data_IF_780791488705
#
_entry.id   IF_780791488705
#
_cell.length_a   1.000
_cell.length_b   1.000
_cell.length_c   1.000
_cell.angle_alpha   90.00
_cell.angle_beta   90.00
_cell.angle_gamma   90.00
#
_symmetry.space_group_name_H-M   'P 1'
#
loop_
_entity.id
_entity.type
_entity.pdbx_description
1 polymer ?
#
# COMPACT_ATOMS: atom_id res chain seq x y z
N UNK A 1 -25.43 -0.95 3.31
CA UNK A 1 -23.93 -1.60 3.05
C UNK A 1 -24.43 -1.79 1.39
N UNK A 2 -23.34 -1.01 0.93
CA UNK A 2 -23.11 -0.95 -0.75
C UNK A 2 -22.26 -1.95 -1.22
N UNK A 3 -23.45 -3.01 -1.88
CA UNK A 3 -22.51 -4.22 -2.08
C UNK A 3 -21.22 -4.32 -3.51
N UNK A 4 -19.82 -3.70 -3.12
CA UNK A 4 -19.08 -3.54 -3.65
C UNK A 4 -18.63 -4.36 -4.96
N UNK A 5 -18.96 -3.83 -6.17
CA UNK A 5 -19.05 -5.24 -7.17
C UNK A 5 -16.87 -5.63 -7.22
N UNK A 6 -16.63 -4.47 -6.79
CA UNK A 6 -15.13 -4.82 -7.45
C UNK A 6 -14.29 -5.25 -6.06
N UNK A 7 -14.90 -5.76 -5.14
CA UNK A 7 -14.87 -6.67 -3.94
C UNK A 7 -15.50 -7.90 -3.61
N UNK A 8 -14.98 -8.71 -4.96
CA UNK A 8 -15.49 -10.55 -4.70
C UNK A 8 -15.12 -11.21 -3.06
N UNK A 9 -16.34 -12.16 -3.02
CA UNK A 9 -16.24 -13.20 -2.32
C UNK A 9 -15.41 -14.18 -2.24
N UNK A 10 -14.88 -14.56 -0.89
CA UNK A 10 -13.83 -16.18 -1.15
C UNK A 10 -14.95 -17.10 -1.42
N UNK A 11 -14.72 -17.68 -2.21
CA UNK A 11 -15.74 -18.91 -3.08
C UNK A 11 -15.16 -20.50 -2.68
N UNK A 12 -16.83 -21.30 -2.96
CA UNK A 12 -15.91 -22.39 -2.37
C UNK A 12 -15.16 -23.26 -3.11
N UNK A 13 -14.45 -23.04 -4.43
CA UNK A 13 -13.51 -23.63 -5.06
C UNK A 13 -12.25 -22.97 -4.82
N UNK A 14 -12.19 -21.82 -4.17
CA UNK A 14 -11.08 -21.32 -3.31
C UNK A 14 -10.72 -21.83 -2.06
N UNK A 15 -11.69 -22.18 -1.22
CA UNK A 15 -11.77 -22.92 -0.16
C UNK A 15 -11.10 -23.95 -0.21
N UNK A 16 -11.71 -24.63 -1.21
CA UNK A 16 -11.43 -26.35 -1.46
C UNK A 16 -10.30 -26.56 -2.12
N UNK A 17 -9.57 -25.63 -2.66
CA UNK A 17 -7.83 -26.00 -3.10
C UNK A 17 -7.04 -25.82 -2.09
N UNK A 18 -7.59 -24.72 -1.16
CA UNK A 18 -6.91 -24.28 -0.14
C UNK A 18 -6.74 -25.61 0.79
N UNK A 19 -8.09 -26.09 1.39
CA UNK A 19 -8.30 -26.77 2.11
C UNK A 19 -8.12 -28.30 1.52
N UNK A 20 -7.62 -28.90 0.36
CA UNK A 20 -6.65 -29.69 -0.16
C UNK A 20 -4.97 -29.86 0.91
N UNK A 21 -4.56 -28.46 1.03
CA UNK A 21 -3.27 -28.29 1.67
C UNK A 21 -3.43 -27.92 3.14
N UNK A 22 -4.70 -28.35 3.72
CA UNK A 22 -4.62 -28.41 5.15
C UNK A 22 -5.10 -26.82 5.96
N UNK A 23 -5.12 -25.90 4.64
CA UNK A 23 -5.68 -24.93 5.08
C UNK A 23 -7.13 -24.23 4.83
N UNK A 24 -7.29 -23.13 5.63
CA UNK A 24 -8.83 -22.85 5.52
C UNK A 24 -8.42 -20.56 5.19
N UNK A 25 -9.64 -20.06 4.40
CA UNK A 25 -9.77 -19.36 4.43
C UNK A 25 -11.44 -18.43 4.80
N UNK A 26 -11.16 -17.82 5.71
CA UNK A 26 -11.97 -17.16 5.88
C UNK A 26 -11.88 -15.46 5.96
N UNK A 27 -13.14 -15.22 5.19
CA UNK A 27 -13.08 -13.16 4.93
C UNK A 27 -13.29 -12.98 5.77
N UNK A 28 -11.97 -11.61 5.77
CA UNK A 28 -12.13 -10.66 6.86
C UNK A 28 -13.25 -9.55 6.37
N UNK A 29 -13.88 -8.94 7.07
CA UNK A 29 -14.97 -8.22 6.47
C UNK A 29 -14.80 -6.31 6.61
N UNK A 30 -14.77 -5.85 5.75
CA UNK A 30 -15.17 -5.96 4.23
C UNK A 30 -14.19 -6.29 3.38
N UNK A 31 -13.14 -6.04 3.62
CA UNK A 31 -12.06 -6.38 2.75
C UNK A 31 -10.78 -7.52 3.20
N UNK A 32 -10.37 -8.25 2.59
CA UNK A 32 -9.17 -9.04 3.13
C UNK A 32 -9.44 -10.70 3.37
N UNK A 33 -8.83 -11.58 3.32
CA UNK A 33 -8.94 -13.21 4.27
C UNK A 33 -7.87 -13.37 5.46
N UNK A 34 -8.50 -14.18 5.84
CA UNK A 34 -7.94 -14.92 7.47
C UNK A 34 -7.27 -16.41 6.46
N UNK A 35 -5.85 -16.93 6.57
CA UNK A 35 -5.76 -18.02 6.06
C UNK A 35 -5.49 -18.52 7.40
N UNK A 36 -5.51 -19.97 8.00
CA UNK A 36 -5.31 -20.75 9.00
C UNK A 36 -4.76 -21.99 8.45
N UNK A 37 -4.18 -22.68 9.28
CA UNK A 37 -3.47 -24.15 8.75
C UNK A 37 -2.43 -24.15 8.33
N UNK A 38 -2.03 -22.84 7.44
CA UNK A 38 -0.73 -23.21 6.68
C UNK A 38 0.52 -22.51 7.31
N UNK A 39 1.64 -23.80 7.10
CA UNK A 39 2.84 -24.32 8.06
C UNK A 39 3.76 -22.98 7.35
N UNK A 40 4.35 -21.89 7.87
CA UNK A 40 5.31 -20.99 6.98
C UNK A 40 6.49 -21.57 7.61
N UNK A 41 6.94 -22.19 8.32
CA UNK A 41 8.44 -22.86 8.69
C UNK A 41 8.73 -23.79 7.51
N UNK A 42 7.50 -24.52 6.87
CA UNK A 42 8.06 -26.20 6.23
C UNK A 42 8.88 -25.22 5.17
N UNK A 43 9.88 -26.02 5.00
CA UNK A 43 10.84 -26.06 3.90
C UNK A 43 10.44 -25.60 2.51
N UNK A 44 9.42 -27.01 1.94
CA UNK A 44 9.16 -26.67 0.68
C UNK A 44 8.05 -25.28 0.86
N UNK A 45 7.63 -24.60 -0.64
CA UNK A 45 6.47 -23.70 -0.42
C UNK A 45 5.67 -24.78 -0.82
N UNK A 46 3.95 -23.85 -0.46
CA UNK A 46 2.83 -24.71 -0.72
C UNK A 46 2.91 -24.93 -2.64
N UNK A 47 2.21 -25.94 -3.17
CA UNK A 47 1.90 -26.16 -4.46
C UNK A 47 1.55 -24.44 -5.32
N UNK A 48 2.08 -24.42 -6.44
CA UNK A 48 1.68 -23.51 -6.84
C UNK A 48 0.21 -22.66 -7.26
N UNK A 49 -0.85 -24.27 -6.82
CA UNK A 49 -2.26 -23.85 -7.11
C UNK A 49 -2.90 -22.87 -5.68
N UNK A 50 -2.65 -23.63 -4.82
CA UNK A 50 -2.14 -22.72 -3.54
C UNK A 50 -2.04 -21.50 -3.46
N UNK A 51 -0.72 -20.75 -3.49
CA UNK A 51 0.30 -19.62 -4.23
C UNK A 51 -1.14 -18.90 -5.37
N UNK A 52 -1.26 -19.41 -6.34
CA UNK A 52 -2.02 -18.37 -6.87
C UNK A 52 -3.57 -18.27 -6.74
N UNK A 53 -4.06 -19.08 -6.13
CA UNK A 53 -5.50 -18.82 -5.49
C UNK A 53 -5.25 -18.11 -4.04
N UNK A 54 -4.11 -17.57 -3.49
CA UNK A 54 -4.16 -16.62 -2.36
C UNK A 54 -3.44 -15.30 -3.18
N UNK A 55 -3.03 -15.09 -4.21
CA UNK A 55 -2.43 -14.14 -4.78
C UNK A 55 -3.69 -13.67 -5.52
N UNK A 56 -4.68 -14.31 -5.94
CA UNK A 56 -6.32 -13.86 -6.75
C UNK A 56 -7.11 -13.17 -5.64
N UNK A 57 -7.12 -14.41 -4.30
CA UNK A 57 -7.54 -13.18 -3.35
C UNK A 57 -7.07 -11.77 -2.92
N UNK A 58 -5.50 -11.93 -2.90
CA UNK A 58 -5.24 -10.23 -2.50
C UNK A 58 -5.36 -9.35 -3.81
N UNK A 59 -5.36 -9.81 -5.13
CA UNK A 59 -5.62 -8.90 -5.94
C UNK A 59 -7.06 -8.81 -5.97
N UNK A 60 -8.62 -9.57 -5.58
CA UNK A 60 -9.54 -9.39 -5.34
C UNK A 60 -10.21 -9.06 -4.26
N UNK A 61 -9.50 -8.71 -3.03
CA UNK A 61 -9.93 -8.67 -1.97
C UNK A 61 -8.78 -7.24 -1.10
N UNK A 62 -7.63 -7.39 -1.40
CA UNK A 62 -6.39 -6.39 -1.16
C UNK A 62 -5.62 -7.31 -0.22
N UNK A 63 -5.66 -7.75 0.65
CA UNK A 63 -4.87 -7.61 1.56
C UNK A 63 -5.47 -9.62 2.32
N UNK A 64 -4.25 -10.56 2.07
CA UNK A 64 -4.62 -11.85 3.23
C UNK A 64 -3.73 -11.87 4.54
N UNK A 65 -4.11 -12.46 5.62
CA UNK A 65 -3.60 -12.52 6.95
C UNK A 65 -3.57 -13.96 7.35
N UNK A 66 -2.08 -14.56 6.76
CA UNK A 66 -1.24 -16.04 7.36
C UNK A 66 -1.47 -16.24 8.51
N UNK A 67 -2.62 -16.35 9.58
CA UNK A 67 -2.24 -16.54 11.14
C UNK A 67 -1.58 -17.74 11.44
N UNK A 68 -0.46 -17.74 12.36
CA UNK A 68 0.07 -18.28 13.15
C UNK A 68 0.07 -18.79 14.30
N UNK A 69 0.16 -19.83 14.95
CA UNK A 69 0.60 -20.40 16.38
C UNK A 69 1.41 -20.01 17.11
N UNK A 70 2.81 -20.83 16.30
CA UNK A 70 4.23 -20.44 16.56
C UNK A 70 4.84 -19.56 16.02
N UNK A 71 5.85 -19.30 16.46
CA UNK A 71 6.63 -17.79 16.30
C UNK A 71 7.46 -18.01 14.81
N UNK A 72 7.26 -17.49 13.75
CA UNK A 72 7.39 -16.93 12.72
C UNK A 72 8.80 -16.61 12.33
N UNK A 73 9.78 -17.13 12.30
CA UNK A 73 11.08 -17.14 11.65
C UNK A 73 11.51 -15.60 11.30
N UNK A 74 12.43 -14.72 10.54
CA UNK A 74 12.58 -13.87 9.75
C UNK A 74 12.95 -14.63 8.41
N UNK A 75 13.49 -15.56 8.27
CA UNK A 75 13.87 -16.15 7.31
C UNK A 75 12.66 -17.09 6.81
N UNK A 76 11.66 -17.23 7.24
CA UNK A 76 10.26 -17.64 6.99
C UNK A 76 9.61 -16.92 6.26
N UNK A 77 9.33 -16.28 7.48
CA UNK A 77 8.77 -14.72 6.58
C UNK A 77 9.46 -14.05 5.12
N UNK A 78 10.28 -14.06 4.77
CA UNK A 78 11.35 -13.36 3.80
C UNK A 78 10.88 -14.20 2.75
N UNK A 79 10.99 -15.75 2.68
CA UNK A 79 10.68 -16.82 1.96
C UNK A 79 9.00 -16.76 1.75
N UNK A 80 8.52 -16.63 3.04
CA UNK A 80 6.62 -16.45 2.13
C UNK A 80 6.76 -15.56 1.44
N UNK A 81 6.83 -14.32 1.71
CA UNK A 81 7.17 -13.25 0.53
C UNK A 81 7.67 -13.33 -0.99
N UNK A 82 8.97 -14.40 -1.02
CA UNK A 82 8.98 -14.59 -1.97
C UNK A 82 7.93 -15.00 -3.09
N UNK A 83 7.06 -16.03 -2.22
CA UNK A 83 5.72 -16.50 -3.11
C UNK A 83 4.88 -15.49 -3.88
N UNK A 84 5.05 -14.39 -4.05
CA UNK A 84 4.24 -13.30 -4.47
C UNK A 84 4.81 -13.04 -5.35
N UNK A 85 3.71 -12.22 -6.32
CA UNK A 85 4.30 -11.29 -7.89
C UNK A 85 5.59 -11.95 -8.26
N UNK A 86 6.61 -10.61 -8.49
CA UNK A 86 7.87 -10.53 -8.94
C UNK A 86 8.86 -12.05 -8.12
N UNK A 87 8.69 -12.38 -7.25
CA UNK A 87 9.67 -13.57 -6.06
C UNK A 87 10.90 -13.17 -5.99
N UNK A 88 11.00 -11.73 -5.89
CA UNK A 88 12.60 -11.04 -5.82
C UNK A 88 12.04 -9.84 -4.76
N UNK A 89 13.02 -9.96 -3.37
CA UNK A 89 12.48 -9.05 -2.25
C UNK A 89 13.61 -7.46 -3.03
N UNK A 90 12.76 -5.90 -2.67
CA UNK A 90 13.68 -5.14 -2.49
C UNK A 90 14.78 -5.00 -1.26
N UNK A 91 15.40 -4.50 -1.38
CA UNK A 91 16.60 -3.93 -0.36
C UNK A 91 15.52 -2.81 0.06
N UNK A 92 15.42 -2.72 1.56
CA UNK A 92 15.30 -1.04 2.33
C UNK A 92 16.85 -0.52 2.25
N UNK A 93 16.16 1.26 2.36
CA UNK A 93 17.52 2.56 2.40
C UNK A 93 17.62 2.50 3.66
N UNK A 94 17.24 1.45 4.34
CA UNK A 94 17.32 1.74 6.21
C UNK A 94 17.34 0.21 6.81
N UNK A 95 18.50 0.01 7.03
CA UNK A 95 18.58 -1.36 8.62
C UNK A 95 18.84 -0.52 9.81
N UNK A 96 18.00 -0.81 10.43
CA UNK A 96 18.33 -0.56 11.72
C UNK A 96 19.04 -1.63 12.43
N UNK A 97 19.73 -1.30 13.33
CA UNK A 97 20.87 -1.72 14.09
C UNK A 97 20.08 -3.02 15.02
N UNK A 98 18.95 -3.27 15.64
CA UNK A 98 18.17 -4.02 15.93
C UNK A 98 17.17 -5.21 14.69
N UNK A 99 17.80 -4.76 13.68
CA UNK A 99 17.36 -5.61 12.29
C UNK A 99 18.25 -7.12 12.46
N UNK A 100 17.08 -8.16 12.93
CA UNK A 100 17.87 -9.11 13.14
C UNK A 100 18.92 -10.10 11.69
N UNK A 101 20.31 -10.08 11.66
CA UNK A 101 21.03 -10.27 11.04
C UNK A 101 21.90 -9.28 9.91
N UNK A 102 21.09 -8.14 10.42
CA UNK A 102 21.34 -7.00 9.59
C UNK A 102 20.69 -7.25 8.28
N UNK A 103 20.00 -7.86 7.90
CA UNK A 103 19.27 -8.64 6.80
C UNK A 103 18.60 -7.07 5.96
N UNK A 104 18.87 -6.57 4.89
CA UNK A 104 18.56 -5.95 4.01
C UNK A 104 17.12 -5.89 3.80
N UNK A 105 16.41 -6.68 3.44
CA UNK A 105 15.11 -7.24 3.08
C UNK A 105 14.34 -6.86 3.91
N UNK A 106 14.33 -6.65 5.15
CA UNK A 106 13.69 -6.49 6.63
C UNK A 106 13.74 -4.82 6.60
N UNK A 107 12.24 -4.22 6.65
CA UNK A 107 12.60 -2.59 7.06
C UNK A 107 11.67 -3.13 9.14
N UNK A 108 12.79 -3.24 9.62
CA UNK A 108 12.25 -3.61 11.40
C UNK A 108 11.26 -1.85 11.68
N UNK A 109 10.42 -2.10 12.04
CA UNK A 109 9.54 -0.50 12.57
C UNK A 109 9.09 -1.33 14.05
N UNK A 110 9.31 -0.16 14.60
CA UNK A 110 8.86 -0.13 16.21
C UNK A 110 7.87 0.72 16.57
N UNK A 111 7.76 1.41 17.93
CA UNK A 111 6.83 2.49 18.30
C UNK A 111 8.00 2.87 20.08
N UNK A 112 9.84 2.22 19.66
CA UNK A 112 10.67 2.16 20.45
C UNK A 112 11.68 2.43 19.60
N UNK A 113 12.40 4.16 19.48
CA UNK A 113 13.77 3.91 18.94
C UNK A 113 15.03 3.21 18.63
N UNK A 114 14.94 2.64 20.10
CA UNK A 114 16.03 1.42 20.49
C UNK A 114 15.43 -0.11 19.56
N UNK A 115 14.56 -0.19 19.10
CA UNK A 115 13.74 -1.58 18.72
C UNK A 115 13.70 -1.54 17.08
N UNK A 116 13.44 -0.38 16.53
CA UNK A 116 12.40 -0.37 15.18
C UNK A 116 12.92 1.49 14.29
N UNK A 117 12.48 1.65 13.47
CA UNK A 117 12.46 3.32 12.69
C UNK A 117 10.98 3.34 13.04
N UNK A 118 11.02 4.57 13.49
CA UNK A 118 9.64 5.62 14.37
C UNK A 118 9.16 5.96 13.01
N UNK A 119 7.76 6.42 13.52
CA UNK A 119 6.67 7.65 12.46
C UNK A 119 6.66 6.74 11.46
N UNK A 120 6.76 5.61 10.93
CA UNK A 120 6.24 5.17 9.41
C UNK A 120 4.89 4.84 9.03
N UNK A 121 4.36 5.55 7.77
CA UNK A 121 3.81 5.19 7.41
C UNK A 121 2.40 5.67 7.56
N UNK A 122 1.99 7.35 8.23
CA UNK A 122 0.59 7.90 8.70
C UNK A 122 -0.28 8.49 7.72
N UNK A 123 0.53 8.26 6.77
CA UNK A 123 -0.99 8.83 5.40
C UNK A 123 -1.26 7.74 4.95
N UNK A 124 -2.50 7.61 3.93
CA UNK A 124 -2.81 6.69 2.88
C UNK A 124 -1.62 6.68 1.60
N UNK A 125 -1.04 5.83 1.59
CA UNK A 125 -0.05 5.08 0.78
C UNK A 125 -0.52 4.08 -0.07
N UNK A 126 0.66 3.82 -1.39
CA UNK A 126 0.65 2.39 -1.68
C UNK A 126 2.64 2.84 -1.46
N UNK A 127 3.33 1.18 -0.85
CA UNK A 127 4.76 1.61 -0.74
C UNK A 127 5.32 1.60 -2.28
N UNK A 128 6.41 2.03 -3.03
CA UNK A 128 7.08 2.07 -4.06
C UNK A 128 6.90 2.94 -4.95
N UNK A 129 6.84 3.92 -4.46
CA UNK A 129 6.19 5.24 -5.62
C UNK A 129 6.90 6.07 -6.11
N UNK A 130 8.67 5.96 -5.53
CA UNK A 130 9.88 6.16 -5.87
C UNK A 130 10.07 5.35 -7.09
N UNK A 131 9.88 4.31 -7.48
CA UNK A 131 10.88 3.33 -8.67
C UNK A 131 9.62 3.07 -9.59
N UNK A 132 9.77 2.88 -10.82
CA UNK A 132 8.42 2.77 -12.04
C UNK A 132 8.02 1.51 -11.72
N UNK A 133 8.64 0.57 -11.89
CA UNK A 133 8.01 -1.35 -11.45
C UNK A 133 7.60 -0.79 -10.33
N UNK A 134 6.61 -0.27 -9.49
CA UNK A 134 6.58 -0.50 -7.93
C UNK A 134 6.37 -1.53 -7.55
N UNK A 135 6.61 -2.06 -5.92
CA UNK A 135 6.06 -2.86 -5.23
C UNK A 135 5.03 -3.74 -6.42
N UNK A 136 4.72 -4.98 -5.98
CA UNK A 136 3.65 -5.85 -6.50
C UNK A 136 3.31 -6.17 -5.26
N UNK A 137 3.72 -6.52 -4.53
CA UNK A 137 3.12 -6.64 -3.00
C UNK A 137 4.24 -6.10 -1.50
N UNK A 138 3.46 -6.34 -0.16
CA UNK A 138 4.31 -5.74 1.11
C UNK A 138 3.90 -6.78 1.98
N UNK A 139 4.83 -7.29 2.58
CA UNK A 139 4.45 -8.44 3.49
C UNK A 139 4.46 -7.65 4.97
N UNK A 140 3.63 -7.75 6.01
CA UNK A 140 4.09 -7.65 7.39
C UNK A 140 4.12 -8.38 8.54
N UNK A 141 5.16 -8.48 9.03
CA UNK A 141 5.08 -9.76 10.40
C UNK A 141 4.59 -8.85 11.51
N UNK A 142 3.94 -9.34 12.29
CA UNK A 142 3.83 -8.79 13.47
C UNK A 142 4.88 -9.37 14.37
N UNK A 143 5.97 -9.52 15.06
CA UNK A 143 6.96 -9.97 15.72
C UNK A 143 6.34 -9.60 17.09
N UNK A 144 6.05 -8.31 17.51
CA UNK A 144 5.22 -7.70 19.08
C UNK A 144 4.66 -7.17 19.26
N UNK A 145 3.11 -7.75 19.38
CA UNK A 145 2.05 -6.75 19.41
C UNK A 145 2.09 -6.07 20.65
N UNK A 146 1.48 -4.65 20.17
CA UNK A 146 1.65 -3.95 21.60
C UNK A 146 0.57 -4.49 22.38
N UNK A 147 -0.21 -3.81 23.98
CA UNK A 147 -1.07 -4.12 24.27
C UNK A 147 -2.16 -3.39 24.37
N UNK A 148 -1.98 -2.69 23.63
CA UNK A 148 -3.81 -1.66 22.96
C UNK A 148 -3.35 -0.94 21.35
N UNK A 149 -4.26 -0.98 20.47
CA UNK A 149 -3.91 -1.03 19.37
C UNK A 149 -2.87 -1.18 18.58
N UNK A 150 -2.02 -0.08 17.72
CA UNK A 150 -0.92 -0.44 16.80
C UNK A 150 -1.64 -0.81 15.47
N UNK A 151 -2.83 -0.93 15.33
CA UNK A 151 -3.47 -1.48 13.49
C UNK A 151 -3.13 -1.38 12.61
N UNK A 152 -3.26 -1.37 11.12
CA UNK A 152 -2.91 -0.35 10.01
C UNK A 152 -4.31 -0.77 9.20
N UNK A 153 -4.80 0.29 9.01
CA UNK A 153 -5.75 1.21 7.64
C UNK A 153 -5.77 0.10 6.75
N UNK A 154 -6.55 -0.37 5.89
CA UNK A 154 -6.23 -0.72 4.64
C UNK A 154 -7.76 -0.17 4.14
N UNK A 155 -7.35 0.13 2.75
CA UNK A 155 -8.73 0.50 1.70
C UNK A 155 -8.32 0.26 0.25
N UNK A 156 -9.54 -0.93 -0.24
CA UNK A 156 -9.57 -1.57 -1.59
C UNK A 156 -9.92 -0.49 -2.64
N UNK A 157 -8.92 -0.11 -3.09
CA UNK A 157 -8.87 0.92 -4.21
C UNK A 157 -9.24 1.25 -5.58
N UNK A 158 -10.17 -0.09 -5.70
CA UNK A 158 -10.68 -0.47 -6.58
C UNK A 158 -12.22 -0.12 -6.96
N UNK A 159 -12.64 -0.69 -5.03
CA UNK A 159 -13.95 0.23 -4.63
C UNK A 159 -14.01 1.47 -4.31
N UNK A 160 -12.66 2.24 -4.12
CA UNK A 160 -12.56 3.54 -4.16
C UNK A 160 -13.26 4.18 -5.43
N UNK A 161 -12.35 3.72 -5.76
CA UNK A 161 -12.69 3.77 -7.78
C UNK A 161 -14.32 3.96 -8.24
N UNK A 162 -14.64 2.86 -7.81
CA UNK A 162 -15.75 3.25 -8.05
C UNK A 162 -17.21 4.11 -7.35
N UNK A 163 -16.41 4.62 -5.98
CA UNK A 163 -17.20 5.76 -5.28
C UNK A 163 -17.09 7.17 -5.77
N UNK A 164 -15.87 6.99 -6.64
CA UNK A 164 -16.40 8.18 -7.22
C UNK A 164 -17.20 9.00 -8.11
N UNK A 165 -17.67 10.19 -8.48
CA UNK A 165 -18.70 10.74 -9.16
C UNK A 165 -18.36 11.08 -10.79
N UNK A 166 -18.91 10.68 -11.51
CA UNK A 166 -18.77 10.47 -13.14
C UNK A 166 -17.57 11.34 -13.75
N UNK A 167 -17.86 13.02 -13.03
CA UNK A 167 -16.67 13.89 -13.54
C UNK A 167 -15.60 14.17 -12.86
N UNK A 168 -15.80 12.89 -11.27
CA UNK A 168 -14.63 12.63 -10.62
C UNK A 168 -13.53 11.76 -11.60
N UNK A 169 -14.35 10.84 -11.92
CA UNK A 169 -13.55 9.78 -13.22
C UNK A 169 -12.86 10.09 -14.10
N UNK A 170 -13.76 11.17 -14.97
CA UNK A 170 -12.93 11.42 -16.03
C UNK A 170 -11.98 12.61 -15.78
N UNK A 171 -11.59 13.24 -14.18
CA UNK A 171 -10.45 14.25 -14.35
C UNK A 171 -9.92 13.04 -13.56
N UNK A 172 -9.77 12.25 -12.64
CA UNK A 172 -8.79 11.89 -12.57
C UNK A 172 -8.24 10.34 -13.00
N UNK A 173 -9.14 10.00 -14.49
CA UNK A 173 -7.91 9.24 -15.26
C UNK A 173 -7.09 10.34 -16.40
N UNK A 174 -7.12 11.50 -15.90
CA UNK A 174 -6.33 12.50 -17.20
C UNK A 174 -5.08 13.04 -15.74
N UNK A 175 -5.18 12.26 -14.50
CA UNK A 175 -4.03 12.90 -13.91
C UNK A 175 -2.88 11.75 -13.67
N UNK A 176 -1.54 12.31 -13.56
CA UNK A 176 -0.88 11.27 -13.04
C UNK A 176 0.43 12.10 -11.63
N UNK A 177 0.31 10.85 -10.67
CA UNK A 177 1.52 11.87 -9.78
C UNK A 177 3.00 11.70 -9.92
N UNK A 178 3.64 12.64 -9.15
CA UNK A 178 5.16 12.73 -9.67
C UNK A 178 5.51 12.55 -8.69
N UNK A 179 6.50 11.39 -8.11
CA UNK A 179 7.54 11.44 -6.75
C UNK A 179 8.28 12.35 -6.37
N UNK A 180 7.72 12.95 -5.30
CA UNK A 180 8.83 14.21 -4.84
C UNK A 180 10.71 13.51 -4.81
N UNK A 181 10.80 12.48 -4.59
CA UNK A 181 12.40 12.29 -4.49
C UNK A 181 13.18 11.79 -5.41
N UNK A 182 12.17 10.95 -6.08
CA UNK A 182 12.76 10.59 -7.50
C UNK A 182 12.38 10.96 -8.63
N UNK A 183 11.40 12.04 -8.73
CA UNK A 183 10.53 12.40 -9.95
C UNK A 183 9.66 11.43 -11.46
N UNK A 184 9.91 9.99 -10.33
CA UNK A 184 9.01 8.99 -10.93
C UNK A 184 7.40 9.04 -11.02
N UNK A 185 7.04 8.97 -12.48
CA UNK A 185 5.52 9.28 -12.59
C UNK A 185 4.62 8.23 -12.84
N UNK A 186 3.41 7.82 -12.10
CA UNK A 186 2.60 7.08 -12.07
C UNK A 186 1.47 7.78 -11.85
N UNK A 187 0.39 6.85 -13.05
CA UNK A 187 -0.83 7.13 -13.14
C UNK A 187 -1.84 7.10 -12.08
N UNK A 188 -2.49 8.54 -11.16
CA UNK A 188 -3.46 8.65 -10.58
C UNK A 188 -4.54 7.00 -10.74
N UNK A 189 -4.80 6.49 -12.12
CA UNK A 189 -6.00 5.35 -11.70
C UNK A 189 -4.72 4.73 -13.20
N UNK A 190 -4.94 3.56 -12.80
CA UNK A 190 -4.36 2.18 -13.28
C UNK A 190 -5.56 0.97 -13.30
N UNK A 191 -5.36 0.61 -13.98
CA UNK A 191 -5.33 -1.12 -14.27
C UNK A 191 -5.02 -2.04 -13.48
N UNK A 192 -5.66 -2.76 -12.50
CA UNK A 192 -4.75 -3.63 -12.17
C UNK A 192 -4.69 -4.64 -13.34
N UNK A 193 -3.26 -5.66 -13.26
CA UNK A 193 -2.53 -6.31 -14.04
C UNK A 193 -3.58 -8.24 -14.02
N UNK A 194 -4.35 -8.31 -12.60
CA UNK A 194 -4.42 -9.69 -12.39
C UNK A 194 -6.25 -9.44 -12.46
N UNK A 195 -6.66 -8.59 -11.37
CA UNK A 195 -8.25 -8.61 -11.30
C UNK A 195 -9.21 -7.82 -12.19
N UNK A 196 -8.08 -6.73 -13.23
CA UNK A 196 -8.27 -5.73 -14.52
C UNK A 196 -9.45 -5.01 -13.65
N UNK A 197 -9.18 -4.44 -12.71
CA UNK A 197 -10.52 -3.30 -12.35
C UNK A 197 -9.29 -2.35 -12.11
N UNK A 198 -10.23 -1.41 -12.62
CA UNK A 198 -9.43 0.25 -12.03
C UNK A 198 -9.11 0.57 -10.76
N UNK A 199 -7.97 1.04 -10.35
CA UNK A 199 -7.95 1.49 -8.80
C UNK A 199 -7.35 3.18 -9.19
N UNK A 200 -7.76 3.88 -7.66
CA UNK A 200 -7.29 4.71 -7.52
C UNK A 200 -5.57 4.13 -7.34
N UNK A 201 -4.55 5.59 -7.24
CA UNK A 201 -3.19 4.89 -6.80
C UNK A 201 -2.53 6.56 -6.17
N UNK A 202 -2.36 6.95 -5.23
CA UNK A 202 -1.55 8.17 -4.31
C UNK A 202 -1.47 8.18 -3.11
N UNK A 203 -0.07 8.27 -3.55
CA UNK A 203 1.08 8.43 -2.06
C UNK A 203 0.97 9.80 -1.31
N UNK A 204 0.00 9.87 -0.46
CA UNK A 204 -0.33 11.32 0.13
C UNK A 204 1.37 12.32 0.50
N UNK A 205 2.15 10.79 1.45
CA UNK A 205 3.36 11.65 1.64
C UNK A 205 4.63 11.51 0.63
N UNK A 206 4.41 11.33 -0.37
CA UNK A 206 5.45 11.32 -1.14
C UNK A 206 5.62 11.64 -2.68
N UNK A 207 4.10 12.15 -2.93
CA UNK A 207 3.81 13.47 -3.63
C UNK A 207 4.58 14.56 -4.03
N UNK A 208 5.13 15.06 -5.34
CA UNK A 208 5.64 16.49 -4.94
C UNK A 208 4.78 17.21 -6.07
N UNK A 209 4.41 16.69 -6.89
CA UNK A 209 3.49 17.14 -7.94
C UNK A 209 2.54 16.25 -8.34
N UNK A 210 1.06 16.53 -9.67
CA UNK A 210 0.24 15.89 -9.63
C UNK A 210 0.80 16.83 -11.58
N UNK A 211 0.28 15.89 -12.40
CA UNK A 211 0.28 16.04 -14.23
C UNK A 211 -1.03 16.26 -14.37
N UNK A 212 -1.76 16.99 -15.42
CA UNK A 212 -2.83 16.37 -15.56
C UNK A 212 -2.76 16.76 -17.58
N UNK A 213 -3.01 15.51 -17.83
CA UNK A 213 -3.19 15.13 -19.59
C UNK A 213 -3.95 16.35 -20.68
N UNK A 214 -3.60 17.01 -21.60
CA UNK A 214 -4.54 17.44 -22.24
C UNK A 214 -4.66 18.88 -22.18
N UNK A 215 -3.77 19.01 -20.96
CA UNK A 215 -3.81 20.61 -20.63
C UNK A 215 -2.61 21.12 -20.61
N UNK A 216 -3.01 22.57 -21.40
CA UNK A 216 -0.95 23.28 -22.04
C UNK A 216 -1.02 22.92 -23.18
N UNK A 217 0.21 23.74 -23.50
CA UNK A 217 0.95 23.77 -25.07
C UNK A 217 1.76 22.60 -25.33
N UNK A 218 1.87 22.11 -24.02
CA UNK A 218 3.08 20.87 -23.91
C UNK A 218 2.21 19.33 -24.10
N UNK A 219 0.91 19.45 -24.14
CA UNK A 219 -0.19 18.24 -24.05
C UNK A 219 -0.32 17.73 -22.22
N UNK A 220 0.40 18.79 -21.51
CA UNK A 220 0.27 18.67 -19.93
C UNK A 220 0.79 19.68 -19.53
N UNK A 221 0.06 19.97 -18.26
CA UNK A 221 0.23 20.72 -17.10
C UNK A 221 0.43 20.51 -15.92
N UNK A 222 1.03 21.21 -14.92
CA UNK A 222 0.90 20.27 -13.36
C UNK A 222 -0.08 20.95 -12.66
N UNK A 223 -0.45 20.60 -11.98
CA UNK A 223 -1.79 20.87 -11.01
C UNK A 223 -1.02 22.42 -10.47
N UNK A 224 -1.73 23.78 -9.82
CA UNK A 224 -1.35 24.36 -8.64
C UNK A 224 -2.09 23.65 -7.76
N UNK A 225 -0.70 24.74 -6.92
CA UNK A 225 -0.42 24.27 -4.98
C UNK A 225 -2.04 24.06 -4.48
N UNK A 226 -3.24 24.86 -4.74
CA UNK A 226 -4.70 24.50 -4.48
C UNK A 226 -5.30 23.58 -5.08
N UNK A 227 -5.13 23.32 -6.77
CA UNK A 227 -5.67 21.95 -7.09
C UNK A 227 -5.15 20.71 -6.33
N UNK A 228 -3.71 20.60 -6.52
CA UNK A 228 -3.18 19.56 -5.66
C UNK A 228 -3.27 19.14 -4.02
N UNK A 229 -3.29 20.38 -3.26
CA UNK A 229 -4.10 20.47 -1.94
C UNK A 229 -5.46 19.36 -2.30
N UNK A 230 -6.15 20.32 -2.78
CA UNK A 230 -8.17 20.06 -3.24
C UNK A 230 -7.88 18.20 -2.98
N UNK A 231 -7.18 17.67 -4.28
CA UNK A 231 -7.22 16.15 -4.60
C UNK A 231 -6.81 15.35 -3.70
N UNK A 232 -5.57 15.88 -2.64
CA UNK A 232 -4.87 15.04 -1.50
C UNK A 232 -5.99 15.14 -0.21
N UNK A 233 -7.03 16.07 -0.33
CA UNK A 233 -7.88 15.98 0.86
C UNK A 233 -9.22 15.29 0.49
N UNK A 234 -9.22 15.85 -1.27
CA UNK A 234 -10.27 14.41 -1.73
C UNK A 234 -9.97 13.22 -1.88
N UNK A 235 -9.06 13.00 -1.91
CA UNK A 235 -8.00 11.31 -2.07
C UNK A 235 -8.21 10.48 -0.19
N UNK A 236 -7.88 11.35 0.59
CA UNK A 236 -7.99 10.91 1.92
C UNK A 236 -9.16 10.98 2.33
N UNK A 237 -10.33 12.24 2.08
CA UNK A 237 -11.77 11.96 2.69
C UNK A 237 -12.28 10.79 1.74
N UNK A 238 -12.04 9.78 0.53
CA UNK A 238 -12.55 8.85 -0.09
C UNK A 238 -11.87 7.50 0.26
N UNK A 239 -10.65 7.69 0.65
CA UNK A 239 -10.96 6.06 1.45
C UNK A 239 -10.70 5.85 2.89
N UNK A 240 -10.66 7.29 3.83
CA UNK A 240 -11.42 7.46 4.92
C UNK A 240 -13.02 7.19 5.09
N UNK A 241 -13.69 7.37 4.24
CA UNK A 241 -15.19 7.01 4.14
C UNK A 241 -15.36 5.58 3.62
N UNK A 242 -14.20 5.21 3.17
CA UNK A 242 -14.02 3.56 2.81
C UNK A 242 -14.76 2.73 4.63
N UNK A 243 -14.17 3.23 5.58
CA UNK A 243 -14.34 2.31 6.85
C UNK A 243 -15.88 2.63 7.07
N UNK A 244 -16.71 3.40 6.88
CA UNK A 244 -18.30 3.63 6.72
C UNK A 244 -19.32 2.92 5.63
N UNK A 245 -18.50 3.28 4.69
CA UNK A 245 -18.93 2.88 2.93
C UNK A 245 -18.65 1.20 2.90
N UNK A 246 -18.00 0.59 3.63
CA UNK A 246 -18.13 -1.09 3.16
C UNK A 246 -16.33 -1.23 2.63
N UNK A 247 -15.73 -0.54 2.28
CA UNK A 247 -14.12 -0.91 1.18
C UNK A 247 -13.18 -0.75 1.91
N UNK A 248 -13.10 -0.07 3.27
CA UNK A 248 -11.79 -0.45 4.43
C UNK A 248 -12.09 -1.02 5.48
N UNK A 249 -11.03 -1.49 6.12
CA UNK A 249 -10.77 -1.98 7.65
C UNK A 249 -9.58 -1.46 8.16
N UNK A 250 -10.06 -0.92 9.56
CA UNK A 250 -8.80 -0.92 10.61
C UNK A 250 -8.57 -2.54 11.09
N UNK A 251 -7.04 -3.26 10.53
CA UNK A 251 -7.09 -4.42 10.67
C UNK A 251 -5.32 -4.48 12.12
N UNK A 252 -6.38 -4.59 13.39
CA UNK A 252 -5.34 -5.20 14.49
C UNK A 252 -4.99 -6.64 14.45
N UNK A 253 -3.15 -6.54 14.69
CA UNK A 253 -2.81 -7.86 14.27
C UNK A 253 -2.91 -8.46 15.65
N UNK A 254 -2.50 -9.46 15.95
CA UNK A 254 -2.47 -10.75 16.71
C UNK A 254 -0.82 -11.04 16.38
N UNK A 255 0.10 -11.35 17.35
CA UNK A 255 1.35 -11.56 17.64
C UNK A 255 1.66 -12.61 16.29
N UNK A 256 2.59 -13.11 15.52
CA UNK A 256 3.01 -13.87 14.68
C UNK A 256 1.95 -13.85 13.16
N UNK A 257 1.06 -12.85 13.53
CA UNK A 257 0.36 -12.67 12.16
C UNK A 257 1.27 -12.31 10.80
N UNK A 258 1.28 -13.05 9.64
CA UNK A 258 2.05 -12.21 8.55
C UNK A 258 0.72 -12.02 7.38
N UNK A 259 1.06 -10.50 7.40
CA UNK A 259 -0.36 -9.98 6.42
C UNK A 259 0.75 -9.87 5.30
N UNK A 260 0.20 -9.95 3.79
CA UNK A 260 0.49 -9.81 2.73
C UNK A 260 -0.31 -9.32 2.03
N UNK A 261 -0.44 -7.95 1.43
CA UNK A 261 -1.16 -6.76 0.55
C UNK A 261 -0.72 -7.19 -0.64
N UNK A 262 -1.52 -7.06 -1.58
CA UNK A 262 -1.32 -6.91 -2.90
C UNK A 262 -1.32 -5.32 -3.00
N UNK A 263 -0.05 -4.45 -3.51
CA UNK A 263 0.18 -3.03 -3.37
C UNK A 263 -0.54 -2.52 -4.21
N UNK A 264 -0.79 -3.15 -5.42
CA UNK A 264 -1.82 -2.22 -6.91
C UNK A 264 -3.30 -2.07 -6.46
N UNK A 265 -3.73 -3.01 -5.52
CA UNK A 265 -5.02 -3.18 -5.18
C UNK A 265 -5.60 -2.70 -3.83
N UNK A 266 -4.44 -2.12 -2.59
CA UNK A 266 -5.07 -1.66 -1.47
C UNK A 266 -4.03 -0.48 -1.18
N UNK A 267 -4.43 0.70 -0.83
CA UNK A 267 -3.41 1.78 -0.32
C UNK A 267 -4.15 1.58 1.40
N UNK A 268 -2.50 1.62 2.47
CA UNK A 268 -2.36 1.44 3.44
C UNK A 268 -2.20 2.91 4.20
N UNK A 269 -2.23 3.45 5.77
CA UNK A 269 -1.45 3.58 6.66
C UNK A 269 -1.77 3.10 8.38
N UNK A 270 -0.55 3.30 8.59
CA UNK A 270 -0.94 3.04 9.71
C UNK A 270 -1.66 4.16 10.94
N UNK A 271 -2.47 3.29 11.52
CA UNK A 271 -3.65 4.14 12.76
C UNK A 271 -2.28 5.05 13.76
N UNK A 272 -3.15 6.21 14.56
CA UNK A 272 -2.28 6.91 15.15
C UNK A 272 -1.33 6.31 16.61
N UNK A 273 -2.68 4.83 17.06
CA UNK A 273 -1.71 4.53 17.73
C UNK A 273 -0.31 3.19 17.89
N UNK A 274 -0.16 2.83 16.41
CA UNK A 274 1.07 2.98 16.33
C UNK A 274 2.14 3.45 16.14
N UNK A 275 2.33 4.69 16.56
CA UNK A 275 3.13 5.17 17.25
C UNK A 275 3.04 6.03 18.29
N UNK A 276 2.09 5.45 19.31
CA UNK A 276 2.42 6.05 21.04
C UNK A 276 3.42 4.93 21.33
N UNK A 277 4.03 5.85 22.29
CA UNK A 277 5.41 5.38 22.98
C UNK A 277 5.06 3.87 23.60
N UNK A 278 6.23 3.61 23.23
CA UNK A 278 6.02 2.18 24.08
C UNK A 278 5.80 1.82 25.38
N UNK A 279 6.44 3.02 26.41
CA UNK A 279 5.60 2.99 27.47
C UNK A 279 4.15 3.65 27.91
N UNK A 280 3.20 3.67 26.89
CA UNK A 280 2.33 4.56 26.93
C UNK A 280 1.24 2.86 26.76
N UNK A 281 1.36 2.19 25.71
CA UNK A 281 1.22 1.18 25.14
C UNK A 281 1.56 0.06 25.09
N UNK A 282 2.60 -0.37 25.54
CA UNK A 282 3.58 -1.77 25.83
C UNK A 282 4.06 -1.81 23.99
N UNK A 283 5.27 -2.38 23.95
CA UNK A 283 6.01 -2.27 22.89
C UNK A 283 5.81 -2.87 21.58
N UNK A 284 5.72 -2.34 20.40
CA UNK A 284 5.36 -2.90 19.19
C UNK A 284 6.74 -2.91 17.96
N UNK A 285 6.75 -4.24 17.60
CA UNK A 285 7.66 -4.75 16.55
C UNK A 285 7.06 -5.01 15.46
N UNK A 286 7.21 -4.61 14.31
CA UNK A 286 6.75 -5.28 12.84
C UNK A 286 8.13 -4.97 12.43
N UNK A 287 8.10 -6.59 11.35
CA UNK A 287 8.70 -6.64 10.11
C UNK A 287 7.98 -6.25 8.97
N UNK A 288 9.06 -5.60 8.04
CA UNK A 288 7.90 -5.39 6.51
C UNK A 288 9.53 -5.48 5.52
N UNK A 289 8.37 -6.48 4.76
CA UNK A 289 9.20 -6.85 3.38
C UNK A 289 8.70 -6.42 2.04
N UNK A 290 9.13 -5.90 1.15
CA UNK A 290 8.40 -5.27 -0.24
C UNK A 290 9.30 -6.31 -1.47
N UNK A 291 7.94 -6.78 -2.26
CA UNK A 291 8.50 -7.50 -3.09
C UNK A 291 8.23 -6.60 -4.44
N UNK A 292 9.62 -6.85 -5.16
CA UNK A 292 9.89 -5.73 -6.80
C UNK A 292 8.33 -6.25 -7.79
N UNK A 293 8.19 -5.10 -7.89
CA UNK A 293 7.19 -4.67 -9.56
C UNK A 293 7.77 -5.78 -10.55
N UNK A 294 6.47 -6.36 -11.16
CA UNK A 294 6.78 -7.06 -12.39
C UNK A 294 6.48 -6.27 -13.70
N UNK A 295 5.26 -4.93 -13.09
CA UNK A 295 4.69 -4.16 -14.30
C UNK A 295 4.82 -2.76 -13.99
N UNK A 296 4.99 -2.22 -15.06
CA UNK A 296 4.97 -0.84 -14.85
C UNK A 296 3.76 0.12 -14.69
N UNK A 297 3.43 1.01 -13.95
CA UNK A 297 2.12 1.36 -14.41
C UNK A 297 2.50 2.64 -14.69
N UNK A 298 3.20 2.42 -15.87
CA UNK A 298 3.42 3.70 -17.04
C UNK A 298 2.23 4.13 -16.97
N UNK A 299 2.05 5.55 -17.49
CA UNK A 299 1.06 6.08 -17.81
C UNK A 299 0.83 6.03 -19.49
N UNK A 300 -0.58 5.87 -19.59
CA UNK A 300 -1.00 6.06 -20.70
C UNK A 300 -0.76 6.90 -21.88
N UNK A 301 0.07 7.68 -21.36
CA UNK A 301 -0.46 9.22 -21.86
C UNK A 301 0.97 9.82 -22.90
N UNK A 302 2.05 8.80 -23.44
CA UNK A 302 3.12 9.30 -23.44
C UNK A 302 3.42 10.37 -22.53
N UNK A 303 3.28 10.36 -21.85
CA UNK A 303 4.23 11.64 -20.21
C UNK A 303 5.31 10.57 -20.16
N UNK A 304 6.74 11.31 -20.08
CA UNK A 304 7.60 10.50 -19.63
C UNK A 304 7.69 10.02 -17.84
N UNK A 305 8.35 8.77 -18.14
CA UNK A 305 8.74 7.73 -16.85
C UNK A 305 9.06 8.22 -15.87
N UNK A 306 9.98 9.66 -15.84
CA UNK A 306 10.30 10.53 -15.24
C UNK A 306 9.96 12.22 -15.30
N UNK A 307 9.76 12.69 -14.60
CA UNK A 307 10.22 14.25 -14.64
C UNK A 307 10.81 14.52 -13.81
N UNK A 308 11.98 15.83 -13.89
CA UNK A 308 13.14 16.26 -13.46
C UNK A 308 12.39 17.45 -12.80
N UNK A 309 11.60 17.34 -11.44
CA UNK A 309 10.37 18.57 -10.34
C UNK A 309 11.17 19.64 -9.96
N UNK A 310 12.67 19.21 -10.00
CA UNK A 310 13.41 20.60 -9.21
C UNK A 310 13.81 20.95 -10.43
N UNK A 311 14.42 21.09 -11.65
CA UNK A 311 13.93 21.31 -12.91
C UNK A 311 12.91 22.28 -13.45
N UNK A 312 11.57 22.16 -12.66
CA UNK A 312 10.57 22.73 -13.00
C UNK A 312 10.64 24.31 -12.23
N UNK A 313 10.28 25.07 -12.80
CA UNK A 313 10.65 26.52 -12.47
C UNK A 313 9.69 26.34 -11.27
N UNK A 314 9.79 26.49 -9.75
CA UNK A 314 9.10 27.27 -8.79
C UNK A 314 7.95 28.53 -9.55
N UNK A 315 8.51 29.12 -10.19
CA UNK A 315 7.29 30.02 -10.65
C UNK A 315 6.16 29.51 -11.44
N UNK A 316 6.47 28.45 -11.62
CA UNK A 316 5.43 28.20 -12.88
C UNK A 316 4.28 28.08 -11.62
N UNK A 317 3.34 27.75 -12.20
CA UNK A 317 1.86 27.52 -11.45
C UNK A 317 2.16 25.99 -10.70
N UNK A 318 2.84 25.57 -10.57
CA UNK A 318 3.40 24.07 -10.42
C UNK A 318 3.82 24.18 -8.65
N UNK A 319 3.46 23.00 -8.07
CA UNK A 319 3.59 22.99 -7.03
C UNK A 319 4.41 22.52 -6.05
N UNK A 320 5.60 23.03 -6.40
CA UNK A 320 6.87 22.53 -6.00
C UNK A 320 7.37 23.26 -4.62
N UNK A 321 7.98 22.58 -4.15
CA UNK A 321 8.33 23.24 -2.80
C UNK A 321 9.77 23.33 -2.21
N UNK A 322 10.11 24.82 -1.42
CA UNK A 322 11.51 24.77 -1.27
C UNK A 322 12.22 23.71 -0.71
N UNK A 323 13.76 23.12 -0.75
CA UNK A 323 14.63 22.04 0.00
C UNK A 323 14.49 21.23 -0.78
N UNK A 324 13.85 21.10 -1.98
CA UNK A 324 13.93 19.77 -2.30
C UNK A 324 13.06 18.22 -2.31
N UNK A 325 11.97 18.36 -1.01
CA UNK A 325 11.20 17.74 -0.65
C UNK A 325 10.39 17.71 -0.91
N UNK A 326 9.64 18.46 -2.14
CA UNK A 326 8.26 18.04 -2.55
C UNK A 326 7.06 18.63 -1.85
N UNK A 327 5.92 18.67 -2.58
CA UNK A 327 5.01 19.04 -1.27
C UNK A 327 4.41 18.14 -0.94
N UNK A 328 4.54 18.25 0.39
CA UNK A 328 3.97 17.43 1.41
C UNK A 328 2.54 17.66 2.00
N UNK A 329 1.54 16.88 1.56
CA UNK A 329 0.36 16.91 2.07
C UNK A 329 -0.14 16.84 3.74
N UNK A 330 -0.75 17.92 4.08
CA UNK A 330 -0.65 17.97 5.53
C UNK A 330 -2.24 18.33 6.16
N UNK A 331 -2.83 16.88 6.73
CA UNK A 331 -4.37 17.31 6.71
C UNK A 331 -4.97 18.34 7.65
N UNK A 332 -4.12 18.82 8.40
CA UNK A 332 -3.82 19.69 9.92
C UNK A 332 -3.93 21.02 9.20
N UNK A 333 -2.88 21.57 7.97
CA UNK A 333 -3.34 22.73 7.30
C UNK A 333 -4.18 22.91 6.22
N UNK A 334 -5.33 23.76 6.84
CA UNK A 334 -6.80 24.34 6.23
C UNK A 334 -6.48 24.78 4.80
N UNK A 335 -7.58 24.20 3.85
CA UNK A 335 -7.58 24.82 2.71
C UNK A 335 -7.88 26.40 2.38
N UNK A 336 -6.95 26.95 1.60
CA UNK A 336 -7.68 28.53 1.68
C UNK A 336 -8.44 28.39 0.64
N UNK A 337 -9.58 28.65 0.58
CA UNK A 337 -10.02 29.42 0.11
C UNK A 337 -9.73 30.59 -1.16
#
# INVERSE_FOLDING_TARGET
MKNWKSIPKVTETQEAVIGLGGARIYPIQPIGAMVLGLDLSAHEPPKQEIISVLEKIMADRGFIVIRNEKAVSESDFLRTSCWWGGRSLHSTHSIHPATPGGNPHIFRLSNDSNEGILGVGPQWHNDGSFIADTFSHAGYHMVRKPERGGGTFFAHQAAAFEALDPDEVDYWTRLSSVNATSGVVHPLVHKHPVSKNLCVWLHLGMTGAVIEKGAGSEGFRLLRESELRALCHRYNELLNSGLEEGYAVKYEYEENDCLFIDNLTVAHRASSEAHVPAQEQGLRIMHRSTVKGITDLAPDFGLPQYLDIYGLSPLGEGVWQSGGLGFRWDENVPMQN
#
